data_IF_653341176256
#
_entry.id   IF_653341176256
#
_cell.length_a   1.000
_cell.length_b   1.000
_cell.length_c   1.000
_cell.angle_alpha   90.00
_cell.angle_beta   90.00
_cell.angle_gamma   90.00
#
_symmetry.space_group_name_H-M   'P 1'
#
loop_
_entity.id
_entity.type
_entity.pdbx_description
1 polymer ?
#
# COMPACT_ATOMS: atom_id res chain seq x y z
N UNK A 1 25.12 15.20 -1.32
CA UNK A 1 24.69 14.18 -1.99
C UNK A 1 23.12 13.51 -1.70
N UNK A 2 22.10 14.36 -2.44
CA UNK A 2 21.29 13.92 -1.41
C UNK A 2 20.54 12.91 -2.66
N UNK A 3 20.42 11.63 -1.65
CA UNK A 3 19.67 10.09 -2.18
C UNK A 3 18.30 10.85 -3.04
N UNK A 4 18.08 10.67 -4.10
CA UNK A 4 17.12 10.48 -4.31
C UNK A 4 15.94 9.51 -3.77
N UNK A 5 15.33 10.20 -3.30
CA UNK A 5 14.40 8.88 -2.42
C UNK A 5 13.15 8.10 -3.61
N UNK A 6 13.88 6.64 -3.25
CA UNK A 6 12.95 5.77 -4.66
C UNK A 6 11.84 5.50 -4.33
N UNK A 7 10.83 5.88 -5.07
CA UNK A 7 9.49 5.20 -4.88
C UNK A 7 9.30 4.32 -4.74
N UNK A 8 8.14 3.72 -3.35
CA UNK A 8 7.77 2.28 -3.29
C UNK A 8 7.36 1.38 -4.36
N UNK A 9 6.96 2.01 -5.69
CA UNK A 9 6.49 1.28 -6.67
C UNK A 9 8.07 0.75 -7.13
N UNK A 10 8.90 1.91 -7.21
CA UNK A 10 10.18 1.26 -7.80
C UNK A 10 10.79 0.20 -7.04
N UNK A 11 11.24 0.64 -5.86
CA UNK A 11 11.23 -0.40 -4.59
C UNK A 11 10.78 -1.88 -5.34
N UNK A 12 9.25 -1.87 -5.54
CA UNK A 12 8.66 -2.92 -5.62
C UNK A 12 9.36 -3.74 -6.84
N UNK A 13 9.39 -2.95 -7.81
CA UNK A 13 9.60 -3.45 -9.25
C UNK A 13 11.38 -4.19 -9.31
N UNK A 14 12.19 -3.48 -8.54
CA UNK A 14 13.85 -3.97 -8.27
C UNK A 14 13.69 -5.42 -7.59
N UNK A 15 12.57 -5.27 -6.62
CA UNK A 15 13.21 -6.94 -5.72
C UNK A 15 12.09 -7.90 -6.30
N UNK A 16 10.94 -7.42 -6.80
CA UNK A 16 9.95 -8.40 -6.82
C UNK A 16 9.30 -8.84 -8.73
N UNK A 17 9.37 -7.71 -9.31
CA UNK A 17 8.78 -7.56 -10.81
C UNK A 17 7.46 -7.61 -10.82
N UNK A 18 7.03 -6.34 -10.17
CA UNK A 18 5.51 -6.23 -10.27
C UNK A 18 5.16 -5.39 -11.35
N UNK A 19 4.03 -5.34 -11.63
CA UNK A 19 3.36 -4.62 -12.84
C UNK A 19 2.08 -3.68 -12.01
N UNK A 20 2.11 -2.62 -12.63
CA UNK A 20 1.10 -0.94 -11.94
C UNK A 20 0.85 -0.48 -12.95
N UNK A 21 0.09 0.38 -12.88
CA UNK A 21 -1.15 1.03 -13.82
C UNK A 21 -0.62 2.23 -13.09
N UNK A 22 -0.23 2.95 -12.22
CA UNK A 22 -0.17 3.98 -11.65
C UNK A 22 0.94 3.60 -10.65
N UNK A 23 2.08 3.92 -10.71
CA UNK A 23 3.14 3.84 -9.83
C UNK A 23 3.45 4.92 -8.65
N UNK A 24 3.15 5.90 -8.26
CA UNK A 24 2.61 6.49 -7.07
C UNK A 24 1.30 6.02 -5.81
N UNK A 25 1.81 6.19 -4.98
CA UNK A 25 0.65 5.71 -3.92
C UNK A 25 -0.04 7.12 -3.33
N UNK A 26 0.31 8.25 -3.59
CA UNK A 26 -0.16 9.40 -3.82
C UNK A 26 -0.08 10.61 -4.99
N UNK A 27 -0.75 11.12 -5.31
CA UNK A 27 -0.74 12.23 -6.40
C UNK A 27 -0.84 13.48 -5.77
N UNK A 28 0.44 14.52 -5.83
CA UNK A 28 -0.10 16.29 -4.87
C UNK A 28 -1.48 16.48 -5.98
N UNK A 29 -2.35 17.11 -5.43
CA UNK A 29 -3.91 17.29 -6.09
C UNK A 29 -4.72 16.33 -5.98
N UNK A 30 -4.69 15.73 -5.25
CA UNK A 30 -5.51 14.40 -4.72
C UNK A 30 -5.89 14.47 -3.59
N UNK A 31 -5.87 15.63 -3.06
CA UNK A 31 -5.67 15.84 -1.65
C UNK A 31 -7.43 15.78 -1.10
N UNK A 32 -8.27 15.15 -0.23
CA UNK A 32 -9.24 15.02 -0.16
C UNK A 32 -10.00 14.05 -1.21
N UNK A 33 -9.63 13.62 -2.34
CA UNK A 33 -10.10 12.42 -3.08
C UNK A 33 -9.51 10.99 -2.49
N UNK A 34 -8.55 11.02 -2.29
CA UNK A 34 -8.48 9.46 -2.45
C UNK A 34 -7.40 9.31 -1.43
N UNK A 35 -7.97 8.72 -0.46
CA UNK A 35 -6.32 7.87 0.66
C UNK A 35 -5.63 7.41 -0.16
N UNK A 36 -3.72 7.65 0.22
CA UNK A 36 -2.84 7.13 -0.21
C UNK A 36 -2.93 5.58 -0.26
N UNK A 37 -2.87 4.97 -1.63
CA UNK A 37 -2.84 3.77 -1.64
C UNK A 37 -2.49 2.68 -3.29
N UNK A 38 -1.75 2.30 -2.79
CA UNK A 38 -0.45 1.35 -4.18
C UNK A 38 -1.10 0.21 -4.41
N UNK A 39 -1.40 0.37 -5.60
CA UNK A 39 -2.63 -0.94 -6.44
C UNK A 39 -1.18 -1.82 -7.28
N UNK A 40 -1.19 -2.93 -7.20
CA UNK A 40 -0.07 -3.77 -8.14
C UNK A 40 -0.73 -4.97 -8.38
N UNK A 41 -0.02 -5.55 -9.32
CA UNK A 41 -0.24 -7.30 -9.89
C UNK A 41 1.76 -7.76 -9.38
N UNK A 42 1.92 -8.81 -8.85
CA UNK A 42 2.51 -9.62 -8.77
C UNK A 42 2.53 -10.48 -10.29
N UNK A 43 3.50 -10.56 -10.62
CA UNK A 43 3.62 -11.58 -11.55
C UNK A 43 3.27 -13.68 -10.97
N UNK A 44 2.33 -14.31 -11.52
CA UNK A 44 2.52 -15.28 -10.61
C UNK A 44 3.08 -16.38 -11.63
N UNK A 45 3.78 -16.60 -10.43
CA UNK A 45 5.18 -17.75 -10.52
C UNK A 45 4.89 -18.80 -9.20
N UNK A 46 6.01 -19.73 -9.65
CA UNK A 46 6.53 -20.50 -8.08
C UNK A 46 6.97 -19.80 -6.90
N UNK A 47 7.30 -18.55 -7.27
CA UNK A 47 7.88 -17.63 -6.07
C UNK A 47 6.59 -17.11 -5.71
N UNK A 48 5.70 -16.43 -6.10
CA UNK A 48 5.01 -15.38 -5.71
C UNK A 48 4.41 -15.77 -4.24
N UNK A 49 3.98 -16.97 -3.51
CA UNK A 49 3.97 -17.01 -1.47
C UNK A 49 5.00 -16.45 -1.24
N UNK A 50 6.42 -16.56 -1.65
CA UNK A 50 7.38 -16.29 -1.17
C UNK A 50 7.60 -14.88 -1.12
N UNK A 51 7.69 -14.35 -2.22
CA UNK A 51 7.43 -12.29 -2.22
C UNK A 51 6.34 -12.16 -1.84
N UNK A 52 5.03 -12.58 -1.48
CA UNK A 52 3.65 -12.54 -0.98
C UNK A 52 4.18 -11.88 0.96
N UNK A 53 4.73 -12.42 0.69
CA UNK A 53 4.81 -13.11 2.33
C UNK A 53 6.36 -12.02 2.75
N UNK A 54 7.24 -11.92 2.17
CA UNK A 54 8.12 -11.01 2.28
C UNK A 54 7.63 -9.48 2.01
N UNK A 55 6.79 -9.21 0.73
CA UNK A 55 6.36 -8.11 1.02
C UNK A 55 5.43 -7.67 2.24
N UNK A 56 4.13 -8.56 2.59
CA UNK A 56 3.34 -8.47 3.28
C UNK A 56 4.12 -8.06 5.25
N UNK A 57 5.40 -8.97 5.44
CA UNK A 57 6.07 -8.67 6.52
C UNK A 57 6.82 -7.64 6.71
N UNK A 58 7.14 -6.99 5.30
CA UNK A 58 8.31 -5.46 4.84
C UNK A 58 7.23 -4.39 5.56
N UNK A 59 5.75 -4.60 4.66
CA UNK A 59 5.08 -3.45 4.97
C UNK A 59 4.25 -3.59 6.79
N UNK A 60 3.97 -4.47 7.21
CA UNK A 60 3.03 -4.43 8.01
C UNK A 60 4.27 -4.18 9.37
N UNK A 61 5.67 -4.64 8.79
CA UNK A 61 6.20 -4.46 10.08
C UNK A 61 6.57 -3.27 10.61
N UNK A 62 6.77 -1.95 9.18
CA UNK A 62 6.81 -0.43 9.35
C UNK A 62 5.91 -0.14 11.09
N UNK A 63 6.78 0.70 11.13
CA UNK A 63 6.19 1.61 12.34
C UNK A 63 6.28 3.29 12.19
N UNK A 64 5.00 3.36 11.04
CA UNK A 64 5.05 4.71 11.10
C UNK A 64 3.83 5.38 11.97
N UNK A 65 3.23 6.70 11.69
CA UNK A 65 2.23 7.49 12.03
C UNK A 65 0.79 6.37 11.92
N UNK A 66 0.77 5.33 10.69
CA UNK A 66 -0.44 4.94 10.50
C UNK A 66 0.31 3.30 10.28
N UNK A 67 -0.85 2.07 10.85
CA UNK A 67 -0.24 1.29 10.52
C UNK A 67 -0.56 0.50 9.04
N UNK A 68 0.48 -0.20 8.07
CA UNK A 68 0.03 -0.37 6.81
C UNK A 68 -0.25 -1.75 6.84
N UNK A 69 -1.36 -2.00 5.75
CA UNK A 69 -1.78 -3.35 5.60
C UNK A 69 -1.15 -3.71 3.73
N UNK A 70 -1.06 -4.98 4.02
CA UNK A 70 -0.38 -5.64 2.02
C UNK A 70 -1.57 -6.66 2.26
N UNK A 71 -2.15 -6.95 1.27
CA UNK A 71 -2.98 -8.10 0.97
C UNK A 71 -3.64 -7.85 -0.32
N UNK A 72 -4.55 -8.46 -1.02
CA UNK A 72 -4.95 -8.76 -2.19
C UNK A 72 -6.26 -7.56 -2.46
N UNK A 73 -6.11 -7.08 -3.40
CA UNK A 73 -6.79 -5.89 -3.68
C UNK A 73 -8.35 -6.76 -4.04
N UNK A 74 -9.48 -6.15 -3.89
CA UNK A 74 -11.01 -6.78 -4.16
C UNK A 74 -11.41 -5.68 -4.50
N UNK A 75 -12.60 -5.46 -5.53
CA UNK A 75 -13.11 -5.93 -6.64
C UNK A 75 -12.37 -6.58 -7.80
N UNK A 76 -10.92 -6.41 -7.75
CA UNK A 76 -10.16 -5.63 -9.28
C UNK A 76 -9.53 -6.81 -9.91
N UNK A 77 -8.84 -6.45 -10.83
CA UNK A 77 -7.86 -7.60 -11.69
C UNK A 77 -6.47 -6.98 -11.54
N UNK A 78 -5.91 -5.95 -10.60
CA UNK A 78 -5.32 -6.45 -9.70
C UNK A 78 -5.51 -6.49 -8.20
N UNK A 79 -4.04 -7.71 -8.52
CA UNK A 79 -4.11 -8.90 -7.41
C UNK A 79 -3.99 -8.23 -5.85
N UNK A 80 -3.15 -7.36 -5.68
CA UNK A 80 -2.54 -6.75 -4.53
C UNK A 80 -2.81 -5.19 -4.46
N UNK A 81 -2.53 -4.80 -2.50
CA UNK A 81 -2.33 -3.57 -2.56
C UNK A 81 -1.75 -3.18 -1.31
N UNK A 82 -1.72 -2.02 -1.20
CA UNK A 82 -0.75 -1.40 0.67
C UNK A 82 -1.85 -0.09 0.28
N UNK A 83 -2.20 -0.42 1.55
CA UNK A 83 -3.20 0.21 2.07
C UNK A 83 -3.19 0.97 3.25
N UNK A 84 -3.21 2.14 4.19
CA UNK A 84 -3.80 2.19 5.92
C UNK A 84 -4.51 0.87 6.53
N UNK A 85 -4.16 0.01 7.55
CA UNK A 85 -4.83 -0.61 8.15
C UNK A 85 -6.46 -0.29 7.88
N UNK A 86 -6.56 0.59 9.25
CA UNK A 86 -7.79 0.80 9.98
C UNK A 86 -8.83 1.33 8.47
N UNK A 87 -8.52 2.15 7.58
CA UNK A 87 -9.15 2.00 5.89
C UNK A 87 -9.54 0.90 5.45
N UNK A 88 -8.82 -0.34 5.62
CA UNK A 88 -9.14 -2.12 4.73
C UNK A 88 -10.33 -2.04 5.78
N UNK A 89 -9.76 -2.43 7.28
CA UNK A 89 -11.16 -2.99 7.80
C UNK A 89 -11.92 -2.55 8.08
N UNK A 90 -12.08 -0.89 7.57
CA UNK A 90 -13.51 -0.59 7.49
C UNK A 90 -14.01 -1.12 6.12
N UNK A 91 -13.75 -1.07 5.51
CA UNK A 91 -14.10 -1.93 3.92
C UNK A 91 -14.67 -2.92 4.00
N UNK A 92 -13.99 -3.81 4.81
CA UNK A 92 -14.47 -5.65 5.21
C UNK A 92 -15.16 -5.44 5.81
N UNK A 93 -15.50 -4.64 6.52
CA UNK A 93 -16.64 -4.35 7.39
C UNK A 93 -17.72 -4.07 6.74
N UNK A 94 -17.48 -3.24 5.92
CA UNK A 94 -18.62 -3.06 5.34
C UNK A 94 -19.39 -3.90 4.16
N UNK A 95 -18.03 -4.59 3.75
CA UNK A 95 -18.64 -5.50 2.52
C UNK A 95 -19.29 -6.85 3.42
N UNK A 96 -18.71 -7.51 4.76
CA UNK A 96 -19.54 -8.03 5.09
C UNK A 96 -20.98 -8.06 5.14
N UNK A 97 -21.31 -6.67 5.69
CA UNK A 97 -22.98 -6.78 6.08
C UNK A 97 -23.53 -6.34 4.43
N UNK A 98 -22.73 -5.50 3.48
CA UNK A 98 -23.70 -4.97 2.37
C UNK A 98 -23.36 -5.56 1.40
N UNK A 99 -22.42 -6.50 1.13
CA UNK A 99 -21.95 -7.24 0.10
C UNK A 99 -21.25 -6.46 -0.93
N UNK A 100 -21.24 -5.10 -0.76
CA UNK A 100 -20.75 -4.45 -1.81
C UNK A 100 -19.47 -3.54 -1.33
N UNK A 101 -18.73 -2.80 -2.35
CA UNK A 101 -17.43 -2.16 -2.06
C UNK A 101 -17.99 -0.83 -2.52
N UNK A 102 -17.38 0.42 -1.67
CA UNK A 102 -18.01 1.71 -2.11
C UNK A 102 -16.21 2.35 -1.98
N UNK A 103 -16.67 3.67 -2.25
CA UNK A 103 -15.11 4.61 -2.25
C UNK A 103 -14.98 5.23 -1.14
N UNK A 104 -13.68 5.02 -0.29
CA UNK A 104 -13.50 5.29 1.05
C UNK A 104 -13.95 6.41 1.93
N UNK A 105 -14.42 7.27 0.78
CA UNK A 105 -15.40 8.54 1.72
C UNK A 105 -16.56 8.53 1.88
N UNK A 106 -16.95 7.14 1.27
CA UNK A 106 -18.67 7.03 2.46
C UNK A 106 -18.08 5.81 3.53
N UNK A 107 -16.76 5.31 4.10
CA UNK A 107 -16.66 4.69 5.28
C UNK A 107 -16.28 5.42 6.17
N UNK A 108 -15.56 6.55 6.45
CA UNK A 108 -15.25 7.42 6.82
C UNK A 108 -15.31 8.95 7.15
N UNK A 109 -15.98 9.83 8.20
CA UNK A 109 -16.52 11.42 8.16
C UNK A 109 -15.01 12.23 7.20
N UNK A 110 -15.56 13.05 6.68
CA UNK A 110 -14.88 14.14 6.29
C UNK A 110 -13.61 14.23 6.88
N UNK A 111 -13.55 14.85 8.26
CA UNK A 111 -12.55 14.47 9.18
C UNK A 111 -11.52 14.03 9.62
N UNK A 112 -11.80 12.65 9.28
CA UNK A 112 -11.00 11.07 9.48
C UNK A 112 -10.70 11.34 8.49
N UNK A 113 -11.49 10.93 7.07
CA UNK A 113 -10.50 11.09 5.66
C UNK A 113 -9.91 11.64 5.34
N UNK A 114 -9.71 13.10 5.93
CA UNK A 114 -8.66 14.15 6.00
C UNK A 114 -7.51 13.63 7.02
N UNK A 115 -7.48 13.29 8.04
CA UNK A 115 -6.66 13.07 9.34
C UNK A 115 -5.45 11.82 8.30
N UNK A 116 -6.38 10.96 8.24
CA UNK A 116 -5.85 9.61 7.24
C UNK A 116 -4.88 10.43 6.39
N UNK A 117 -5.64 10.56 5.61
CA UNK A 117 -4.72 11.18 4.06
C UNK A 117 -3.57 12.07 4.57
N UNK A 118 -3.56 12.72 5.58
CA UNK A 118 -2.69 13.93 5.94
C UNK A 118 -1.10 12.41 6.74
N UNK A 119 -1.46 12.02 7.34
CA UNK A 119 -0.49 11.07 8.50
C UNK A 119 -0.53 9.74 7.19
N UNK A 120 -1.22 9.64 5.88
CA UNK A 120 -0.67 8.84 5.15
C UNK A 120 0.23 9.29 3.94
N UNK A 121 0.12 10.50 3.92
CA UNK A 121 1.43 11.37 3.33
C UNK A 121 2.55 11.18 3.97
N UNK A 122 2.60 11.60 5.23
CA UNK A 122 3.63 11.97 6.12
C UNK A 122 4.55 10.62 6.27
N UNK A 123 3.79 9.40 6.17
CA UNK A 123 4.52 7.59 6.10
C UNK A 123 4.81 7.98 4.49
N UNK A 124 4.81 8.14 3.71
CA UNK A 124 5.15 7.30 2.14
C UNK A 124 6.56 7.28 2.60
N UNK A 125 7.57 8.66 2.89
CA UNK A 125 8.87 8.78 2.66
C UNK A 125 9.66 7.75 3.51
N UNK A 126 8.98 7.46 5.14
CA UNK A 126 9.82 6.32 5.73
C UNK A 126 9.41 5.28 5.02
N UNK A 127 8.00 5.03 4.95
CA UNK A 127 7.75 3.45 4.05
C UNK A 127 8.84 2.88 2.96
N UNK A 128 8.64 3.75 1.97
CA UNK A 128 9.35 3.76 1.41
C UNK A 128 11.11 3.44 1.79
N UNK A 129 11.53 4.23 2.65
CA UNK A 129 12.97 3.83 3.07
C UNK A 129 13.05 2.50 4.22
N UNK A 130 11.86 2.29 4.73
CA UNK A 130 11.78 1.08 5.47
C UNK A 130 12.11 -0.20 4.34
N UNK A 131 10.69 -0.19 3.95
CA UNK A 131 10.95 -1.70 2.25
C UNK A 131 12.00 -1.80 1.57
N UNK A 132 12.66 -0.73 1.14
CA UNK A 132 14.27 -0.64 0.49
C UNK A 132 14.82 -1.61 1.22
N UNK A 133 15.02 -1.06 2.47
CA UNK A 133 16.09 -1.75 3.66
C UNK A 133 15.67 -2.76 3.76
N UNK A 134 14.40 -3.60 4.06
CA UNK A 134 14.16 -4.46 4.15
C UNK A 134 14.30 -5.36 3.44
N UNK A 135 14.03 -5.02 1.74
CA UNK A 135 13.74 -6.13 1.02
C UNK A 135 15.30 -6.60 0.54
N UNK A 136 15.92 -5.38 0.73
CA UNK A 136 17.80 -5.68 0.55
C UNK A 136 18.13 -6.96 1.73
N UNK A 137 17.65 -6.53 2.57
CA UNK A 137 17.68 -7.69 3.34
C UNK A 137 17.70 -9.30 3.14
N UNK A 138 16.23 -9.43 2.83
CA UNK A 138 15.47 -10.54 2.89
C UNK A 138 15.63 -11.37 1.17
N UNK A 139 16.09 -10.52 0.18
CA UNK A 139 16.08 -11.02 -1.41
C UNK A 139 17.56 -10.93 -1.36
N UNK A 140 18.87 -10.53 -0.43
CA UNK A 140 20.41 -10.72 -0.95
C UNK A 140 20.46 -11.96 0.35
N UNK A 141 19.39 -13.17 0.01
CA UNK A 141 19.67 -14.25 1.22
C UNK A 141 19.35 -15.24 0.36
#
# INVERSE_FOLDING_TARGET
MGQTQKKITEILIDYFSIQTNCGLIYTPGCKNKQIPSLYFSLNEDKNTERHNQIIKEGVESFKGNLQWYFGKSYPSRINYEIIPKDVRDRMDQHYEKTNKYVGYTKLVSEEEFRIITELAIEDISNLAHHLDRFFKRECSR
#
